data_IF_380788895817
#
_entry.id   IF_380788895817
#
_cell.length_a   1.000
_cell.length_b   1.000
_cell.length_c   1.000
_cell.angle_alpha   90.00
_cell.angle_beta   90.00
_cell.angle_gamma   90.00
#
_symmetry.space_group_name_H-M   'P 1'
#
loop_
_entity.id
_entity.type
_entity.pdbx_description
1 polymer ?
#
# COMPACT_ATOMS: atom_id res chain seq x y z
N UNK A 1 7.37 -17.55 -14.36
CA UNK A 1 6.76 -17.34 -15.37
C UNK A 1 5.71 -16.20 -15.86
N UNK A 2 4.72 -16.20 -15.06
CA UNK A 2 3.85 -14.88 -15.25
C UNK A 2 4.45 -13.41 -14.69
N UNK A 3 4.91 -13.48 -13.52
CA UNK A 3 5.69 -12.27 -13.44
C UNK A 3 6.46 -11.30 -14.47
N UNK A 4 7.60 -12.17 -15.32
CA UNK A 4 8.11 -11.97 -16.40
C UNK A 4 7.15 -11.03 -17.65
N UNK A 5 5.80 -11.71 -17.81
CA UNK A 5 4.54 -11.18 -18.66
C UNK A 5 4.04 -9.80 -18.45
N UNK A 6 3.90 -9.47 -16.92
CA UNK A 6 3.32 -8.53 -16.34
C UNK A 6 4.18 -7.54 -16.52
N UNK A 7 5.47 -7.44 -16.41
CA UNK A 7 6.33 -6.56 -17.13
C UNK A 7 6.71 -5.64 -18.09
N UNK A 8 5.90 -6.56 -19.50
CA UNK A 8 5.70 -6.07 -20.48
C UNK A 8 4.30 -5.69 -20.93
N UNK A 9 3.20 -5.90 -19.95
CA UNK A 9 1.85 -5.81 -20.61
C UNK A 9 1.18 -4.42 -19.99
N UNK A 10 2.33 -3.57 -19.38
CA UNK A 10 1.63 -2.40 -18.62
C UNK A 10 0.50 -2.23 -17.15
N UNK A 11 0.77 -3.53 -16.98
CA UNK A 11 0.31 -3.49 -15.37
C UNK A 11 2.02 -3.31 -14.46
N UNK A 12 0.82 -2.66 -13.40
CA UNK A 12 1.66 -1.47 -12.35
C UNK A 12 2.16 -2.53 -11.28
N UNK A 13 3.25 -3.21 -11.35
CA UNK A 13 3.96 -3.80 -9.98
C UNK A 13 4.19 -3.14 -9.17
N UNK A 14 3.36 -3.44 -7.67
CA UNK A 14 3.50 -2.80 -6.39
C UNK A 14 4.44 -3.39 -5.88
N UNK A 15 5.36 -4.62 -5.85
CA UNK A 15 6.35 -5.16 -5.06
C UNK A 15 6.78 -6.21 -5.37
N UNK A 16 8.39 -6.16 -5.56
CA UNK A 16 9.50 -7.39 -6.34
C UNK A 16 9.47 -8.85 -5.12
N UNK A 17 9.28 -8.39 -3.87
CA UNK A 17 9.12 -9.60 -2.79
C UNK A 17 8.67 -10.19 -3.02
N UNK A 18 7.62 -11.00 -3.57
CA UNK A 18 6.97 -11.85 -3.78
C UNK A 18 5.68 -12.30 -2.29
N UNK A 19 5.66 -11.07 -1.86
CA UNK A 19 4.22 -11.10 -1.10
C UNK A 19 3.35 -11.22 -1.78
N UNK A 20 2.14 -11.42 -1.04
CA UNK A 20 0.57 -11.61 -1.32
C UNK A 20 -0.07 -10.08 -1.53
N UNK A 21 -0.17 -9.37 -2.47
CA UNK A 21 -0.63 -8.49 -2.84
C UNK A 21 -2.59 -8.26 -2.89
N UNK A 22 -2.82 -7.13 -2.46
CA UNK A 22 -4.33 -6.76 -2.63
C UNK A 22 -3.94 -5.25 -3.02
N UNK A 23 -4.41 -5.00 -4.47
CA UNK A 23 -4.45 -3.63 -4.75
C UNK A 23 -5.85 -3.04 -5.24
N UNK A 24 -6.36 -2.51 -4.59
CA UNK A 24 -7.99 -1.86 -5.14
C UNK A 24 -7.29 -0.07 -5.15
N UNK A 25 -7.98 0.56 -6.03
CA UNK A 25 -8.31 2.30 -6.13
C UNK A 25 -8.70 2.87 -4.80
N UNK A 26 -6.90 3.15 -4.40
CA UNK A 26 -6.53 4.07 -3.07
C UNK A 26 -5.99 3.08 -2.32
N UNK A 27 -6.26 1.46 -2.36
CA UNK A 27 -5.64 0.65 -0.71
C UNK A 27 -4.77 -0.24 -1.77
N UNK A 28 -3.71 -0.40 -0.77
CA UNK A 28 -2.53 -1.35 -0.81
C UNK A 28 -2.49 -2.44 0.26
N UNK A 29 -3.05 -3.54 0.10
CA UNK A 29 -2.55 -4.57 1.32
C UNK A 29 -1.66 -5.59 0.98
N UNK A 30 -0.93 -5.52 2.17
CA UNK A 30 0.53 -6.62 1.51
C UNK A 30 0.74 -7.94 2.75
N UNK A 31 0.45 -8.88 3.15
CA UNK A 31 0.82 -9.72 3.81
C UNK A 31 2.40 -10.55 3.79
N UNK A 32 2.84 -10.48 4.67
CA UNK A 32 4.48 -11.10 4.74
C UNK A 32 4.60 -12.66 4.95
N UNK A 33 5.00 -12.79 4.74
CA UNK A 33 5.81 -14.23 5.26
C UNK A 33 7.17 -14.27 6.14
N UNK A 34 7.92 -13.59 4.96
CA UNK A 34 9.51 -13.23 5.92
C UNK A 34 10.07 -12.04 6.48
N UNK A 35 8.93 -11.31 6.06
CA UNK A 35 9.25 -9.93 6.60
C UNK A 35 10.57 -8.82 6.40
N UNK A 36 10.35 -7.76 6.70
CA UNK A 36 11.55 -7.25 6.19
C UNK A 36 11.44 -5.51 5.61
N UNK A 37 12.12 -5.15 4.87
CA UNK A 37 12.14 -3.77 4.18
C UNK A 37 11.47 -4.70 3.18
N UNK A 38 10.40 -3.24 2.26
CA UNK A 38 9.44 -3.17 1.64
C UNK A 38 9.55 -1.60 1.26
N UNK A 39 9.89 -1.72 -0.29
CA UNK A 39 9.43 -0.64 -1.11
C UNK A 39 8.34 -0.94 -2.00
N UNK A 40 7.78 0.03 -1.55
CA UNK A 40 6.03 -0.20 -2.84
C UNK A 40 6.36 0.92 -4.05
N UNK A 41 6.01 0.70 -4.84
CA UNK A 41 5.53 1.95 -5.93
C UNK A 41 4.60 2.46 -5.96
N UNK A 42 3.86 3.45 -6.55
CA UNK A 42 2.64 3.49 -6.18
C UNK A 42 2.60 3.70 -8.28
N UNK A 43 1.04 3.57 -8.60
CA UNK A 43 0.66 4.22 -10.36
C UNK A 43 1.05 5.19 -10.48
N UNK A 44 0.91 6.40 -9.64
CA UNK A 44 0.70 7.80 -9.25
C UNK A 44 0.93 8.73 -7.96
N UNK A 45 1.56 9.85 -8.43
CA UNK A 45 1.78 10.12 -6.71
C UNK A 45 0.43 10.33 -6.17
N UNK A 46 0.48 10.23 -4.96
CA UNK A 46 -0.49 10.38 -3.76
C UNK A 46 -0.22 11.57 -2.55
N UNK A 47 -1.24 11.93 -2.09
CA UNK A 47 -1.15 12.91 -1.22
C UNK A 47 -0.58 12.40 -0.12
N UNK A 48 -1.54 11.29 0.52
CA UNK A 48 -0.78 10.57 1.62
C UNK A 48 -1.06 9.24 1.56
N UNK A 49 0.11 8.17 2.07
CA UNK A 49 0.26 6.92 2.38
C UNK A 49 -0.47 6.96 3.89
N UNK A 50 -1.10 6.01 4.63
CA UNK A 50 -1.53 6.19 5.62
C UNK A 50 -1.67 4.61 5.96
N UNK A 51 -1.10 4.58 7.37
CA UNK A 51 -1.44 3.35 7.56
C UNK A 51 -2.65 2.89 8.28
N UNK A 52 -3.61 2.18 7.85
CA UNK A 52 -4.65 1.84 8.43
C UNK A 52 -4.70 1.10 9.89
N UNK A 53 -3.68 0.36 10.29
CA UNK A 53 -4.39 -0.51 11.07
C UNK A 53 -3.05 0.21 11.97
N UNK A 54 -2.32 0.36 11.89
CA UNK A 54 -1.41 1.15 12.96
C UNK A 54 -2.12 2.77 13.21
N UNK A 55 -2.80 3.49 12.48
CA UNK A 55 -3.50 4.82 12.21
C UNK A 55 -2.49 5.77 12.20
N UNK A 56 -1.51 5.65 11.18
CA UNK A 56 0.16 6.68 11.24
C UNK A 56 -0.17 7.38 9.41
N UNK A 57 0.65 8.44 9.64
CA UNK A 57 0.78 8.63 8.70
C UNK A 57 2.87 7.99 7.66
N UNK A 58 2.25 7.10 6.65
CA UNK A 58 3.87 6.61 6.55
C UNK A 58 4.56 7.42 5.64
N UNK A 59 3.96 7.97 4.06
CA UNK A 59 4.50 9.29 4.01
C UNK A 59 3.19 10.27 3.50
N UNK A 60 4.29 11.35 2.30
CA UNK A 60 2.89 12.60 2.26
C UNK A 60 3.66 13.05 0.27
N UNK A 61 2.66 13.40 -0.30
CA UNK A 61 3.09 13.98 -1.83
C UNK A 61 4.06 13.14 -2.29
N UNK A 62 3.86 11.92 -3.15
CA UNK A 62 5.21 10.88 -3.29
C UNK A 62 4.38 9.48 -4.01
N UNK A 63 5.22 9.37 -5.12
CA UNK A 63 4.87 8.15 -6.22
C UNK A 63 5.54 6.58 -5.14
N UNK A 64 6.40 7.01 -4.26
CA UNK A 64 7.20 5.54 -3.17
C UNK A 64 6.92 5.49 -1.83
N UNK A 65 7.12 4.49 -1.51
CA UNK A 65 7.24 4.60 0.16
C UNK A 65 7.93 3.22 0.66
N UNK A 66 8.18 3.52 2.15
CA UNK A 66 9.27 2.37 2.16
C UNK A 66 8.58 1.95 3.82
N UNK A 67 8.90 0.91 4.41
CA UNK A 67 7.76 0.02 5.44
C UNK A 67 9.00 -1.11 5.76
N UNK A 68 8.95 -0.89 7.26
CA UNK A 68 9.75 -2.59 7.88
C UNK A 68 8.45 -2.97 8.06
N UNK A 69 7.94 -4.50 7.59
CA UNK A 69 7.15 -5.24 8.13
C UNK A 69 7.91 -6.49 8.92
N UNK A 70 7.24 -6.77 10.01
CA UNK A 70 7.45 -8.35 10.22
C UNK A 70 6.80 -9.26 9.98
N UNK A 71 7.39 -10.66 9.71
CA UNK A 71 7.37 -11.76 9.47
C UNK A 71 6.01 -11.99 10.00
N UNK A 72 4.72 -13.02 9.07
CA UNK A 72 3.89 -13.50 9.31
C UNK A 72 2.82 -12.10 9.72
N UNK A 73 2.70 -11.11 9.09
CA UNK A 73 1.95 -10.38 9.20
C UNK A 73 0.89 -9.71 8.11
N UNK A 74 0.63 -8.90 8.56
CA UNK A 74 -1.05 -7.86 7.48
C UNK A 74 -0.55 -6.49 7.83
N UNK A 75 -0.10 -5.91 6.36
CA UNK A 75 -1.19 -4.76 6.47
C UNK A 75 -1.85 -3.85 5.84
N UNK A 76 -2.01 -2.34 5.68
CA UNK A 76 -3.26 -2.32 5.01
C UNK A 76 -3.29 -0.46 4.65
N UNK A 77 -2.71 -0.15 3.56
CA UNK A 77 -2.44 1.35 3.58
C UNK A 77 -3.59 1.97 2.55
N UNK A 78 -4.28 3.15 2.71
CA UNK A 78 -4.75 3.86 2.12
C UNK A 78 -3.66 5.33 1.34
N UNK A 79 -4.02 5.05 -0.43
CA UNK A 79 -3.10 5.71 -1.44
C UNK A 79 -3.93 6.91 -1.78
N UNK A 80 -4.36 8.03 -0.94
CA UNK A 80 -4.97 8.95 -2.06
C UNK A 80 -5.18 10.39 -1.30
N UNK A 81 -6.31 11.14 -1.34
CA UNK A 81 -6.46 12.34 -0.65
C UNK A 81 -6.56 12.61 0.56
N UNK A 82 -5.54 13.61 1.17
CA UNK A 82 -5.68 13.68 2.48
C UNK A 82 -6.84 13.83 3.59
N UNK A 83 -8.10 14.57 2.83
CA UNK A 83 -9.04 14.64 3.16
C UNK A 83 -10.15 14.03 3.14
N UNK A 84 -10.12 12.25 2.53
CA UNK A 84 -10.51 11.48 2.91
C UNK A 84 -11.00 11.16 3.67
N UNK A 85 -9.94 10.72 5.17
CA UNK A 85 -9.97 10.38 5.90
C UNK A 85 -10.60 10.85 7.29
N UNK A 86 -11.16 12.27 6.78
CA UNK A 86 -12.03 12.95 7.86
C UNK A 86 -13.51 12.16 7.37
N UNK A 87 -13.80 12.02 6.12
CA UNK A 87 -14.97 10.92 5.92
C UNK A 87 -15.66 9.80 6.72
N UNK A 88 -14.16 9.14 6.78
CA UNK A 88 -14.34 7.65 6.81
C UNK A 88 -14.56 7.44 8.75
N UNK A 89 -13.73 8.48 9.82
CA UNK A 89 -13.92 8.59 10.80
C UNK A 89 -15.77 9.18 11.27
N UNK A 90 -16.42 10.00 10.38
CA UNK A 90 -17.48 10.32 10.49
C UNK A 90 -18.79 9.60 10.77
N UNK A 91 -18.62 8.10 9.79
CA UNK A 91 -19.41 6.92 9.58
C UNK A 91 -19.30 5.90 10.32
N UNK A 92 -18.43 5.47 10.82
CA UNK A 92 -18.41 4.52 11.96
C UNK A 92 -18.99 5.01 13.70
N UNK A 93 -19.72 5.85 13.82
CA UNK A 93 -20.61 5.99 14.97
C UNK A 93 -21.82 6.26 14.97
N UNK A 94 -22.25 4.98 14.46
CA UNK A 94 -23.76 4.60 14.16
C UNK A 94 -24.05 3.17 14.82
#
# INVERSE_FOLDING_TARGET
VLRGLARFSGVHLYSEAGDVLYAARGLVGVHTVSGGKRVFQLPRAVEEVYDLFDNKTVARNTKTFQVTLPPVSTALYYTGAAGLRAAWKRGSGA
#
